data_IF_927635660076
#
_entry.id   IF_927635660076
#
_cell.length_a   1.000
_cell.length_b   1.000
_cell.length_c   1.000
_cell.angle_alpha   90.00
_cell.angle_beta   90.00
_cell.angle_gamma   90.00
#
_symmetry.space_group_name_H-M   'P 1'
#
loop_
_entity.id
_entity.type
_entity.pdbx_description
1 polymer ?
#
# COMPACT_ATOMS: atom_id res chain seq x y z
N UNK A 1 35.67 -14.05 46.98
CA UNK A 1 34.75 -14.35 45.68
C UNK A 1 33.68 -13.10 45.94
N UNK A 2 34.00 -12.21 44.92
CA UNK A 2 33.38 -10.78 44.81
C UNK A 2 31.85 -11.16 44.32
N UNK A 3 31.07 -10.83 44.36
CA UNK A 3 29.59 -10.96 44.12
C UNK A 3 29.29 -9.67 43.12
N UNK A 4 29.63 -10.49 41.95
CA UNK A 4 29.85 -9.04 40.71
C UNK A 4 27.52 -9.03 40.25
N UNK A 5 26.99 -8.61 40.94
CA UNK A 5 25.60 -8.17 40.75
C UNK A 5 26.17 -6.98 39.49
N UNK A 6 25.17 -6.94 38.27
CA UNK A 6 25.52 -6.14 36.97
C UNK A 6 24.76 -4.86 37.47
N UNK A 7 25.60 -3.91 37.59
CA UNK A 7 25.29 -1.81 37.55
C UNK A 7 23.81 -2.38 37.50
N UNK A 8 22.94 -1.39 38.36
CA UNK A 8 21.89 -1.28 37.32
C UNK A 8 21.45 -0.39 35.71
N UNK A 9 23.07 0.65 35.73
CA UNK A 9 23.24 0.79 34.41
C UNK A 9 23.61 -0.13 33.06
N UNK A 10 23.93 -1.12 33.67
CA UNK A 10 24.22 -1.75 32.85
C UNK A 10 22.92 -2.93 32.43
N UNK A 11 21.88 -3.16 32.84
CA UNK A 11 20.15 -3.47 32.53
C UNK A 11 19.83 -2.32 32.04
N UNK A 12 19.64 -1.35 32.19
CA UNK A 12 18.98 -0.21 31.60
C UNK A 12 19.49 -0.42 29.84
N UNK A 13 21.00 -0.22 29.65
CA UNK A 13 21.11 -0.32 28.99
C UNK A 13 20.83 -1.26 27.62
N UNK A 14 20.55 -2.99 28.46
CA UNK A 14 20.53 -3.56 27.58
C UNK A 14 18.83 -4.02 27.41
N UNK A 15 17.93 -2.84 28.42
CA UNK A 15 16.30 -3.08 27.71
C UNK A 15 16.82 -1.72 27.02
N UNK A 16 17.28 -0.65 26.72
CA UNK A 16 16.89 0.10 25.87
C UNK A 16 17.42 -0.68 24.13
N UNK A 17 18.33 -1.17 24.44
CA UNK A 17 19.09 -2.01 23.18
C UNK A 17 17.66 -3.15 22.70
N UNK A 18 17.52 -3.63 23.16
CA UNK A 18 15.90 -4.07 23.17
C UNK A 18 14.91 -3.89 22.67
N UNK A 19 14.58 -2.96 23.06
CA UNK A 19 13.21 -1.68 22.85
C UNK A 19 13.93 -1.16 21.67
N UNK A 20 14.76 -0.67 20.91
CA UNK A 20 15.33 -0.45 19.81
C UNK A 20 15.00 -1.12 18.81
N UNK A 21 15.74 -2.40 19.12
CA UNK A 21 15.75 -3.79 18.50
C UNK A 21 14.36 -3.94 17.36
N UNK A 22 13.00 -4.00 18.68
CA UNK A 22 12.13 -4.32 18.96
C UNK A 22 11.26 -3.54 18.32
N UNK A 23 11.70 -2.01 17.79
CA UNK A 23 11.32 -1.27 17.40
C UNK A 23 11.64 -1.08 15.62
N UNK A 24 12.75 -1.82 15.36
CA UNK A 24 13.15 -1.50 14.37
C UNK A 24 12.80 -2.68 13.42
N UNK A 25 11.95 -4.11 14.27
CA UNK A 25 11.37 -5.24 13.65
C UNK A 25 10.15 -4.80 13.27
N UNK A 26 9.45 -3.84 14.28
CA UNK A 26 7.92 -3.47 13.99
C UNK A 26 8.19 -2.54 12.62
N UNK A 27 8.57 -1.77 12.87
CA UNK A 27 8.89 -0.43 11.81
C UNK A 27 9.03 -1.50 10.11
N UNK A 28 9.62 -2.63 10.12
CA UNK A 28 9.91 -3.47 9.37
C UNK A 28 8.45 -4.40 8.67
N UNK A 29 7.76 -4.73 9.66
CA UNK A 29 6.75 -5.35 9.89
C UNK A 29 5.35 -4.29 9.06
N UNK A 30 5.72 -3.14 9.42
CA UNK A 30 4.43 -2.04 9.20
C UNK A 30 5.41 -1.78 7.32
N UNK A 31 6.13 -1.54 7.10
CA UNK A 31 6.11 -0.72 5.81
C UNK A 31 6.18 -2.34 5.01
N UNK A 32 6.76 -3.41 5.33
CA UNK A 32 6.06 -4.57 4.40
C UNK A 32 4.27 -4.62 4.25
N UNK A 33 3.73 -4.71 5.11
CA UNK A 33 2.28 -4.19 4.84
C UNK A 33 1.71 -3.61 4.22
N UNK A 34 2.30 -2.32 4.94
CA UNK A 34 2.16 -0.42 4.08
C UNK A 34 2.22 -1.34 2.04
N UNK A 35 3.52 -1.85 2.10
CA UNK A 35 4.14 -1.85 0.84
C UNK A 35 3.03 -3.65 0.16
N UNK A 36 2.05 -4.54 0.71
CA UNK A 36 1.23 -4.86 0.61
C UNK A 36 0.08 -4.70 0.35
N UNK A 37 -0.39 -3.75 0.96
CA UNK A 37 -1.30 -3.05 0.99
C UNK A 37 -1.30 -2.11 -0.63
N UNK A 38 -0.31 -1.64 -0.95
CA UNK A 38 -0.29 -0.46 -1.88
C UNK A 38 -0.07 -1.35 -3.59
N UNK A 39 0.54 -2.72 -3.07
CA UNK A 39 0.73 -3.41 -4.45
C UNK A 39 -0.87 -4.03 -4.36
N UNK A 40 -1.50 -4.65 -3.68
CA UNK A 40 -2.74 -4.83 -4.02
C UNK A 40 -4.06 -4.10 -4.16
N UNK A 41 -3.89 -2.40 -3.59
CA UNK A 41 -4.65 -1.55 -4.17
C UNK A 41 -4.39 -1.42 -5.83
N UNK A 42 -3.47 -1.44 -6.09
CA UNK A 42 -2.92 -0.88 -7.50
C UNK A 42 -3.65 -2.52 -8.36
N UNK A 43 -3.44 -3.47 -7.87
CA UNK A 43 -3.67 -4.68 -8.15
C UNK A 43 -6.13 -4.65 -8.76
N UNK A 44 -6.34 -3.98 -7.79
CA UNK A 44 -7.72 -3.99 -7.13
C UNK A 44 -7.87 -2.97 -8.27
N UNK A 45 -7.51 -1.71 -8.14
CA UNK A 45 -7.69 -0.62 -9.22
C UNK A 45 -7.68 -1.31 -10.71
N UNK A 46 -6.47 -2.13 -11.21
CA UNK A 46 -6.71 -2.56 -12.49
C UNK A 46 -7.79 -3.35 -12.50
N UNK A 47 -8.06 -4.46 -12.11
CA UNK A 47 -8.71 -5.24 -12.11
C UNK A 47 -10.13 -5.12 -12.50
N UNK A 48 -10.61 -3.83 -11.30
CA UNK A 48 -12.05 -3.41 -10.70
C UNK A 48 -12.89 -2.25 -11.24
N UNK A 49 -11.49 -1.65 -11.58
CA UNK A 49 -11.53 -0.18 -11.90
C UNK A 49 -12.55 0.00 -13.33
N UNK A 50 -12.06 -0.90 -13.53
CA UNK A 50 -13.17 -0.69 -15.48
C UNK A 50 -14.24 -1.16 -15.05
N UNK A 51 -15.15 -2.00 -13.93
CA UNK A 51 -16.03 -2.66 -14.02
C UNK A 51 -17.00 -1.47 -13.22
N UNK A 52 -16.53 -0.64 -12.39
CA UNK A 52 -16.75 -0.20 -11.36
C UNK A 52 -17.27 1.26 -12.81
N UNK A 53 -16.25 1.65 -13.28
CA UNK A 53 -16.94 3.05 -14.87
C UNK A 53 -17.60 2.51 -15.61
N UNK A 54 -17.54 0.96 -16.06
CA UNK A 54 -19.23 0.55 -16.70
C UNK A 54 -20.15 0.48 -16.16
N UNK A 55 -20.30 0.02 -14.79
CA UNK A 55 -21.63 0.27 -14.37
C UNK A 55 -22.04 1.85 -13.87
N UNK A 56 -21.18 2.53 -13.74
CA UNK A 56 -21.51 4.10 -13.66
C UNK A 56 -22.03 4.69 -15.10
N UNK A 57 -21.16 4.49 -15.91
CA UNK A 57 -21.88 4.64 -17.08
C UNK A 57 -22.84 4.00 -17.76
N UNK A 58 -23.67 2.62 -17.39
CA UNK A 58 -24.41 1.88 -17.55
C UNK A 58 -25.88 2.62 -16.34
N UNK A 59 -25.14 2.99 -15.57
CA UNK A 59 -26.60 3.57 -14.74
C UNK A 59 -26.71 4.81 -15.29
N UNK A 60 -26.04 5.88 -15.19
CA UNK A 60 -26.52 6.86 -16.17
C UNK A 60 -27.24 6.83 -17.57
N UNK A 61 -26.48 5.28 -18.60
CA UNK A 61 -27.52 5.61 -19.61
C UNK A 61 -28.97 5.06 -19.20
N UNK A 62 -28.76 4.45 -18.33
CA UNK A 62 -30.35 3.59 -17.83
C UNK A 62 -31.46 5.08 -17.09
N UNK A 63 -31.09 5.55 -16.50
CA UNK A 63 -31.37 6.95 -16.05
C UNK A 63 -31.78 7.78 -17.24
N UNK A 64 -31.57 8.20 -18.21
CA UNK A 64 -31.38 9.21 -19.59
C UNK A 64 -32.33 8.34 -20.36
N UNK A 65 -32.33 6.98 -20.24
CA UNK A 65 -33.31 6.16 -21.47
C UNK A 65 -34.49 6.87 -20.62
N UNK A 66 -34.75 6.33 -19.04
CA UNK A 66 -35.85 6.17 -18.54
C UNK A 66 -36.38 7.63 -18.14
N UNK A 67 -35.59 8.67 -18.48
CA UNK A 67 -35.96 10.24 -18.09
C UNK A 67 -36.62 10.29 -19.35
N UNK A 68 -36.27 10.13 -20.29
CA UNK A 68 -36.26 9.94 -21.81
C UNK A 68 -37.97 9.69 -22.24
N UNK A 69 -38.49 8.41 -21.62
CA UNK A 69 -39.41 7.95 -21.88
C UNK A 69 -40.24 8.29 -20.41
N UNK A 70 -40.34 8.47 -19.77
CA UNK A 70 -41.34 9.29 -18.76
C UNK A 70 -41.50 10.67 -18.77
N UNK A 71 -40.26 11.69 -19.37
CA UNK A 71 -40.25 13.05 -19.20
C UNK A 71 -40.86 13.70 -17.91
N UNK A 72 -40.19 12.24 -17.10
CA UNK A 72 -40.60 13.14 -15.47
C UNK A 72 -39.45 14.11 -14.67
N UNK A 73 -39.91 15.24 -14.07
CA UNK A 73 -38.49 16.16 -13.90
C UNK A 73 -37.97 15.81 -12.55
N UNK A 74 -38.37 14.25 -12.41
CA UNK A 74 -37.59 13.56 -10.94
C UNK A 74 -36.68 12.53 -11.80
N UNK A 75 -37.14 11.88 -12.76
CA UNK A 75 -36.25 10.98 -13.67
C UNK A 75 -35.20 11.87 -14.28
N UNK A 76 -35.73 12.97 -14.68
CA UNK A 76 -34.24 13.93 -15.18
C UNK A 76 -33.32 14.58 -14.34
N UNK A 77 -33.69 14.62 -12.76
CA UNK A 77 -32.46 14.78 -11.99
C UNK A 77 -31.74 13.71 -11.76
N UNK A 78 -32.09 12.72 -11.63
CA UNK A 78 -32.05 11.56 -11.35
C UNK A 78 -30.61 10.89 -12.39
N UNK A 79 -31.48 11.11 -13.87
CA UNK A 79 -30.39 10.93 -14.74
C UNK A 79 -29.21 11.84 -15.07
N UNK A 80 -29.39 13.63 -14.57
CA UNK A 80 -28.16 14.60 -14.20
C UNK A 80 -27.63 13.79 -13.52
N UNK A 81 -27.79 13.60 -12.18
CA UNK A 81 -27.01 13.08 -10.80
C UNK A 81 -26.32 12.06 -10.93
N UNK A 82 -26.58 11.00 -12.01
CA UNK A 82 -25.79 9.37 -12.50
C UNK A 82 -24.77 10.04 -13.31
N UNK A 83 -25.25 10.94 -14.65
CA UNK A 83 -24.38 11.35 -15.33
C UNK A 83 -23.16 11.77 -14.55
N UNK A 84 -23.50 13.06 -14.05
CA UNK A 84 -22.43 13.72 -13.29
C UNK A 84 -21.74 13.04 -12.39
N UNK A 85 -21.55 11.88 -12.14
CA UNK A 85 -20.97 10.66 -11.08
C UNK A 85 -19.70 9.79 -12.08
N UNK A 86 -20.12 9.39 -13.60
CA UNK A 86 -19.36 9.24 -14.57
C UNK A 86 -18.48 10.63 -15.18
N UNK A 87 -18.81 11.43 -15.12
CA UNK A 87 -17.83 12.88 -16.25
C UNK A 87 -16.67 13.20 -15.12
N UNK A 88 -15.38 13.32 -15.46
CA UNK A 88 -14.11 13.45 -14.87
C UNK A 88 -14.45 14.80 -14.23
N UNK A 89 -13.72 15.08 -12.70
CA UNK A 89 -14.12 16.44 -12.36
C UNK A 89 -13.29 17.39 -13.11
N UNK A 90 -13.22 18.16 -13.20
CA UNK A 90 -12.52 19.16 -13.80
C UNK A 90 -11.28 19.44 -12.56
N UNK A 91 -9.86 19.06 -12.80
CA UNK A 91 -8.70 19.72 -12.02
C UNK A 91 -8.44 17.92 -11.41
N UNK A 92 -8.95 17.30 -11.24
CA UNK A 92 -8.52 16.03 -10.81
C UNK A 92 -7.90 14.77 -11.45
N UNK A 93 -8.15 14.92 -13.22
CA UNK A 93 -7.42 14.33 -13.52
C UNK A 93 -5.82 14.50 -13.61
N UNK A 94 -5.67 16.31 -13.12
CA UNK A 94 -3.98 16.31 -12.75
C UNK A 94 -3.58 15.62 -11.64
N UNK A 95 -4.29 14.68 -10.47
CA UNK A 95 -3.98 14.56 -9.32
C UNK A 95 -3.51 13.17 -9.51
N UNK A 96 -3.78 12.81 -10.72
CA UNK A 96 -4.51 11.38 -11.18
C UNK A 96 -3.12 10.63 -12.34
N UNK A 97 -2.27 11.77 -12.30
CA UNK A 97 -1.01 11.58 -13.20
C UNK A 97 -0.52 9.80 -13.82
N UNK A 98 -1.45 9.54 -14.74
CA UNK A 98 -0.70 8.43 -15.61
C UNK A 98 -1.53 7.45 -15.62
N UNK A 99 -2.58 7.14 -14.72
CA UNK A 99 -3.29 5.92 -14.73
C UNK A 99 -4.55 5.63 -15.33
N UNK A 100 -5.56 6.91 -15.52
CA UNK A 100 -6.65 6.93 -16.16
C UNK A 100 -5.84 7.50 -17.43
N UNK A 101 -5.27 6.42 -19.04
CA UNK A 101 -4.95 7.37 -19.69
C UNK A 101 -6.57 7.76 -20.50
N UNK A 102 -6.44 9.41 -21.03
CA UNK A 102 -7.57 9.68 -21.69
C UNK A 102 -7.84 8.77 -22.98
N UNK A 103 -7.56 7.56 -23.00
CA UNK A 103 -7.88 6.99 -24.30
C UNK A 103 -9.04 6.09 -24.32
N UNK A 104 -9.70 5.66 -23.05
CA UNK A 104 -10.74 5.09 -22.75
C UNK A 104 -10.37 3.54 -21.89
N UNK A 105 -10.74 2.76 -22.05
CA UNK A 105 -10.98 1.01 -21.31
C UNK A 105 -9.70 0.44 -22.04
N UNK A 106 -8.72 0.03 -20.86
CA UNK A 106 -7.64 -0.69 -21.51
C UNK A 106 -7.83 -1.64 -22.02
N UNK A 107 -6.71 -2.44 -23.41
CA UNK A 107 -7.75 -3.54 -23.75
C UNK A 107 -7.76 -4.61 -23.46
N UNK A 108 -7.08 -4.84 -22.46
CA UNK A 108 -7.25 -5.95 -21.16
C UNK A 108 -8.71 -5.80 -20.31
N UNK A 109 -8.91 -4.58 -19.83
CA UNK A 109 -9.94 -4.37 -19.86
C UNK A 109 -11.36 -4.45 -20.12
N UNK A 110 -11.02 -3.97 -21.37
CA UNK A 110 -12.21 -4.44 -22.40
C UNK A 110 -12.43 -5.87 -22.67
N UNK A 111 -11.23 -6.43 -22.99
CA UNK A 111 -11.34 -7.70 -23.23
C UNK A 111 -11.67 -8.44 -22.22
N UNK A 112 -11.43 -8.29 -20.97
CA UNK A 112 -11.92 -8.66 -19.61
C UNK A 112 -13.70 -8.49 -19.32
N UNK A 113 -14.05 -7.61 -19.93
CA UNK A 113 -15.50 -7.18 -19.66
C UNK A 113 -16.11 -7.94 -20.93
N UNK A 114 -15.57 -7.91 -21.60
CA UNK A 114 -16.24 -9.08 -23.03
C UNK A 114 -16.28 -10.42 -22.37
N UNK A 115 -15.44 -10.89 -21.63
CA UNK A 115 -15.31 -12.48 -21.57
C UNK A 115 -14.50 -13.00 -22.52
N UNK A 116 -13.26 -12.03 -22.92
CA UNK A 116 -12.59 -12.80 -23.97
C UNK A 116 -11.18 -12.91 -22.91
N UNK A 117 -10.63 -14.14 -23.84
CA UNK A 117 -9.01 -14.77 -22.54
C UNK A 117 -8.33 -13.69 -22.76
N UNK A 118 -8.15 -13.04 -21.69
CA UNK A 118 -6.68 -12.12 -21.04
C UNK A 118 -5.78 -12.44 -20.05
N UNK A 119 -4.16 -12.36 -20.00
CA UNK A 119 -4.16 -12.45 -18.85
C UNK A 119 -4.39 -11.54 -17.91
N UNK A 120 -5.00 -11.85 -16.78
CA UNK A 120 -5.16 -11.03 -15.71
C UNK A 120 -3.88 -10.14 -15.02
N UNK A 121 -3.77 -9.17 -14.55
CA UNK A 121 -2.82 -8.26 -13.76
C UNK A 121 -2.37 -9.36 -13.02
N UNK A 122 -0.65 -9.56 -12.83
CA UNK A 122 -0.98 -9.42 -11.38
C UNK A 122 -0.01 -9.08 -10.58
N UNK A 123 -0.64 -9.15 -8.91
CA UNK A 123 0.23 -8.15 -7.92
C UNK A 123 1.49 -8.65 -8.46
N UNK A 124 2.31 -7.22 -7.95
CA UNK A 124 3.89 -7.57 -7.56
C UNK A 124 3.83 -7.94 -6.08
N UNK A 125 4.90 -9.53 -5.88
CA UNK A 125 4.58 -9.81 -4.84
C UNK A 125 6.25 -9.81 -4.67
N UNK A 126 6.99 -9.11 -3.79
CA UNK A 126 8.41 -9.30 -3.21
C UNK A 126 8.63 -10.82 -3.30
N UNK A 127 10.10 -11.46 -4.20
CA UNK A 127 10.40 -12.29 -3.84
C UNK A 127 10.84 -13.04 -2.22
N UNK A 128 10.76 -14.35 -2.16
CA UNK A 128 11.51 -15.11 -0.58
C UNK A 128 12.96 -14.29 -0.73
N UNK A 129 14.06 -14.49 -1.69
CA UNK A 129 14.92 -13.00 -1.74
C UNK A 129 14.97 -12.21 -1.64
N UNK A 130 13.89 -11.14 -1.98
CA UNK A 130 14.05 -9.61 -1.79
C UNK A 130 13.54 -9.65 -0.97
N UNK A 131 12.45 -9.97 0.11
CA UNK A 131 12.00 -10.46 1.48
C UNK A 131 13.34 -10.52 2.04
N UNK A 132 13.80 -11.42 1.99
CA UNK A 132 15.42 -11.22 2.48
C UNK A 132 16.31 -10.36 3.17
N UNK A 133 16.52 -9.98 1.94
CA UNK A 133 17.86 -9.04 1.58
C UNK A 133 16.96 -7.85 2.07
N UNK A 134 15.88 -7.39 1.54
CA UNK A 134 14.99 -6.72 2.60
C UNK A 134 15.32 -6.18 3.53
N UNK A 135 14.64 -7.24 4.62
CA UNK A 135 14.82 -7.54 6.03
C UNK A 135 16.17 -7.12 6.59
N UNK A 136 16.90 -7.99 5.81
CA UNK A 136 19.05 -7.92 6.32
C UNK A 136 19.21 -6.03 6.00
N UNK A 137 18.65 -5.53 4.73
CA UNK A 137 19.23 -4.24 4.77
C UNK A 137 18.65 -3.04 5.97
N UNK A 138 17.63 -3.32 5.98
CA UNK A 138 16.54 -2.44 7.01
C UNK A 138 17.11 -2.39 8.10
N UNK A 139 17.33 -4.21 8.74
CA UNK A 139 18.11 -3.91 9.87
C UNK A 139 19.34 -3.47 9.93
N UNK A 140 19.95 -3.38 9.07
CA UNK A 140 21.50 -3.10 9.26
C UNK A 140 21.91 -1.46 9.19
N UNK A 141 21.08 -0.69 7.95
CA UNK A 141 20.96 0.20 7.48
C UNK A 141 19.80 1.42 8.47
N UNK A 142 18.86 0.89 9.42
CA UNK A 142 18.25 2.07 10.19
C UNK A 142 18.68 2.85 10.42
N UNK A 143 17.69 3.95 10.30
CA UNK A 143 18.28 5.48 11.04
C UNK A 143 18.68 5.67 12.21
N UNK A 144 17.60 4.69 12.92
CA UNK A 144 17.84 4.89 14.32
C UNK A 144 19.11 4.43 15.27
N UNK A 145 19.93 3.65 13.97
CA UNK A 145 21.20 3.15 14.31
C UNK A 145 22.32 4.05 14.32
N UNK A 146 22.23 5.53 13.68
CA UNK A 146 23.31 6.36 13.31
C UNK A 146 23.17 7.06 14.87
N UNK A 147 24.55 8.07 15.01
CA UNK A 147 25.79 8.63 16.01
C UNK A 147 24.75 10.04 16.26
N UNK A 148 25.00 10.72 14.78
CA UNK A 148 24.50 12.15 14.45
C UNK A 148 23.88 12.25 13.08
N UNK A 149 23.53 13.39 13.40
CA UNK A 149 22.30 14.32 12.13
C UNK A 149 22.67 13.41 10.88
N UNK A 150 24.12 14.05 10.34
CA UNK A 150 24.66 13.48 9.25
C UNK A 150 24.06 11.56 8.78
N UNK A 151 25.11 11.09 10.00
CA UNK A 151 25.20 9.19 9.45
C UNK A 151 23.40 9.13 9.36
N UNK A 152 22.13 9.51 9.84
CA UNK A 152 20.92 9.59 10.12
C UNK A 152 20.46 10.34 8.49
N UNK A 153 20.84 11.18 8.22
CA UNK A 153 20.49 11.71 7.24
C UNK A 153 20.68 10.33 5.77
N UNK A 154 21.74 10.15 6.03
CA UNK A 154 22.80 9.06 4.65
C UNK A 154 21.57 7.81 5.09
N UNK A 155 21.43 7.20 6.13
CA UNK A 155 20.84 5.96 6.23
C UNK A 155 19.07 6.01 5.79
N UNK A 156 18.65 7.02 6.44
CA UNK A 156 17.28 7.90 5.63
C UNK A 156 17.24 7.59 4.36
N UNK A 157 18.10 8.45 3.66
CA UNK A 157 18.45 7.97 1.96
C UNK A 157 18.69 7.02 1.51
N UNK A 158 19.35 5.72 2.09
CA UNK A 158 19.53 4.53 2.01
C UNK A 158 18.52 3.42 2.36
N UNK A 159 17.38 3.81 3.45
CA UNK A 159 16.58 2.64 3.44
C UNK A 159 15.43 3.65 2.68
N UNK A 160 15.16 4.68 1.84
CA UNK A 160 14.24 5.47 1.16
C UNK A 160 14.46 4.40 -0.11
N UNK A 161 15.70 4.24 -0.65
CA UNK A 161 16.05 3.45 -2.10
C UNK A 161 15.82 1.82 -1.87
N UNK A 162 16.01 1.41 -0.90
CA UNK A 162 15.69 0.00 -0.25
C UNK A 162 14.37 -0.28 -0.18
N UNK A 163 13.38 0.52 0.53
CA UNK A 163 11.60 0.53 0.52
C UNK A 163 11.24 0.75 -1.14
N UNK A 164 12.27 1.47 -1.63
CA UNK A 164 11.45 2.11 -2.95
C UNK A 164 11.58 0.29 -4.07
N UNK A 165 13.12 -0.48 -3.98
CA UNK A 165 13.41 -1.21 -4.53
C UNK A 165 12.60 -2.55 -3.83
N UNK A 166 12.54 -2.73 -2.87
CA UNK A 166 11.60 -3.94 -2.22
C UNK A 166 10.07 -3.68 -2.87
N UNK A 167 9.28 -2.29 -2.70
CA UNK A 167 7.79 -2.08 -3.19
C UNK A 167 7.68 -2.85 -4.65
N UNK A 168 8.42 -2.81 -5.38
CA UNK A 168 8.97 -2.89 -6.87
C UNK A 168 8.79 -4.32 -6.72
N UNK A 169 9.57 -5.10 -5.50
CA UNK A 169 9.52 -6.70 -5.76
C UNK A 169 11.48 -7.05 -6.59
N UNK A 170 12.14 -5.70 -6.64
CA UNK A 170 13.20 -5.54 -7.08
C UNK A 170 14.47 -6.48 -6.37
N UNK A 171 14.27 -7.94 -6.66
CA UNK A 171 15.59 -8.68 -5.91
C UNK A 171 17.34 -7.66 -6.44
N UNK A 172 17.75 -7.20 -7.82
CA UNK A 172 18.62 -7.22 -8.24
C UNK A 172 18.83 -5.82 -7.60
N UNK A 173 18.24 -4.92 -8.10
CA UNK A 173 18.36 -3.52 -6.83
C UNK A 173 18.72 -4.02 -5.24
N UNK A 174 18.21 -4.62 -4.69
CA UNK A 174 18.16 -5.15 -3.26
C UNK A 174 19.82 -5.51 -3.30
N UNK A 175 20.05 -6.39 -4.34
CA UNK A 175 21.77 -6.73 -4.23
C UNK A 175 22.59 -5.76 -4.32
N UNK A 176 22.19 -5.00 -5.43
CA UNK A 176 22.98 -3.74 -5.63
C UNK A 176 23.30 -3.00 -4.76
N UNK A 177 22.40 -2.40 -3.81
CA UNK A 177 21.70 -1.32 -2.88
C UNK A 177 22.74 -2.42 -1.46
N UNK A 178 22.91 -3.76 -1.34
CA UNK A 178 23.61 -4.56 -0.41
C UNK A 178 25.11 -4.23 -0.27
N UNK A 179 25.71 -4.38 -1.25
CA UNK A 179 27.00 -3.94 -2.37
C UNK A 179 27.26 -2.82 -1.90
N UNK A 180 26.16 -1.74 -1.99
CA UNK A 180 26.80 -0.53 -1.56
C UNK A 180 27.05 -0.39 0.12
N UNK A 181 26.31 -1.02 0.39
CA UNK A 181 26.38 -0.32 1.60
C UNK A 181 27.48 -0.82 2.58
N UNK A 182 28.07 -2.03 2.02
CA UNK A 182 29.27 -2.90 2.27
C UNK A 182 30.42 -2.64 2.34
N UNK A 183 30.44 -1.50 0.72
CA UNK A 183 31.41 -0.55 0.87
C UNK A 183 31.27 0.82 1.50
N UNK A 184 30.39 0.85 2.03
CA UNK A 184 30.28 2.15 2.77
C UNK A 184 31.05 2.35 4.21
N UNK A 185 31.61 3.66 4.67
CA UNK A 185 32.49 4.07 5.82
C UNK A 185 32.16 2.99 6.79
N UNK A 186 33.53 2.60 7.87
CA UNK A 186 32.99 1.78 8.68
C UNK A 186 32.31 1.94 9.91
N UNK A 187 31.46 1.47 10.98
CA UNK A 187 30.63 2.31 12.30
C UNK A 187 31.55 2.55 13.14
N UNK A 188 31.25 3.85 13.91
CA UNK A 188 31.99 4.16 14.63
C UNK A 188 32.11 3.35 15.66
N UNK A 189 32.51 3.30 16.43
CA UNK A 189 32.61 2.25 17.85
C UNK A 189 31.91 2.90 19.08
N UNK A 190 31.19 2.86 20.18
CA UNK A 190 30.28 3.11 21.02
C UNK A 190 31.08 4.55 21.66
N UNK A 191 30.45 5.33 22.20
CA UNK A 191 30.00 5.99 23.21
C UNK A 191 29.08 5.88 24.50
N UNK A 192 29.56 5.05 25.28
CA UNK A 192 28.46 5.01 26.72
C UNK A 192 27.88 6.34 27.06
N UNK A 193 26.95 6.06 27.18
CA UNK A 193 25.74 7.35 27.61
C UNK A 193 25.43 7.53 29.19
N UNK A 194 25.38 8.55 30.19
CA UNK A 194 24.63 8.81 31.45
C UNK A 194 23.51 8.21 31.44
N UNK A 195 22.84 7.65 32.65
CA UNK A 195 21.65 7.40 32.59
C UNK A 195 20.36 7.78 32.60
N UNK A 196 20.82 9.00 32.41
CA UNK A 196 19.25 10.04 31.75
C UNK A 196 18.82 10.02 30.78
N UNK A 197 20.11 9.81 29.94
CA UNK A 197 20.44 9.51 28.08
C UNK A 197 19.36 8.75 27.99
N UNK A 198 19.70 7.40 28.22
CA UNK A 198 19.01 6.08 28.55
C UNK A 198 17.71 6.06 28.62
N UNK A 199 16.82 6.60 29.23
CA UNK A 199 15.85 7.23 29.93
C UNK A 199 15.07 8.27 28.74
N UNK A 200 15.68 8.87 28.28
CA UNK A 200 14.84 9.69 27.51
C UNK A 200 15.02 9.05 26.25
N UNK A 201 15.93 8.18 25.76
CA UNK A 201 15.68 7.20 24.74
C UNK A 201 14.42 5.84 24.69
N UNK A 202 14.22 5.60 25.92
CA UNK A 202 13.08 4.85 26.19
C UNK A 202 11.52 5.15 26.04
N UNK A 203 11.74 6.86 26.51
CA UNK A 203 11.02 7.81 26.46
C UNK A 203 10.42 8.02 24.98
N UNK A 204 11.18 8.07 24.37
CA UNK A 204 11.21 8.68 23.02
C UNK A 204 10.76 7.26 21.83
N UNK A 205 11.42 5.96 21.99
CA UNK A 205 11.21 4.86 21.70
C UNK A 205 9.55 4.85 21.90
N UNK A 206 9.17 4.95 22.93
CA UNK A 206 7.72 4.70 23.24
C UNK A 206 6.56 5.38 22.99
N UNK A 207 6.98 6.67 23.05
CA UNK A 207 6.32 7.83 21.78
C UNK A 207 5.96 6.87 20.18
N UNK A 208 7.28 6.90 19.83
CA UNK A 208 7.10 6.37 18.52
C UNK A 208 6.51 5.21 17.99
N UNK A 209 6.37 4.30 18.99
CA UNK A 209 6.25 3.12 19.26
C UNK A 209 4.10 2.95 19.01
N UNK A 210 3.96 4.14 19.80
CA UNK A 210 2.63 4.33 19.61
C UNK A 210 2.23 5.43 18.18
N UNK A 211 3.04 5.98 17.64
CA UNK A 211 3.06 6.42 16.52
C UNK A 211 2.34 5.71 15.80
N UNK A 212 3.49 4.43 15.35
CA UNK A 212 3.67 3.45 14.55
C UNK A 212 2.20 2.54 14.37
N UNK A 213 1.68 2.04 15.98
CA UNK A 213 1.03 1.53 16.50
C UNK A 213 -0.32 2.10 15.82
N UNK A 214 -0.53 3.20 15.82
CA UNK A 214 -1.86 4.45 15.26
C UNK A 214 -1.43 4.27 13.52
N UNK A 215 -0.54 4.11 12.79
CA UNK A 215 -0.51 4.28 11.53
C UNK A 215 -0.37 2.59 10.73
N UNK A 216 -0.47 1.56 11.89
CA UNK A 216 -0.72 0.34 11.81
C UNK A 216 -2.02 -0.22 11.47
N UNK A 217 -3.16 0.30 13.16
CA UNK A 217 -4.55 0.17 12.99
C UNK A 217 -5.11 0.94 11.48
N UNK A 218 -4.67 2.50 11.33
CA UNK A 218 -5.17 3.06 10.06
C UNK A 218 -5.19 2.28 8.60
N UNK A 219 -4.03 1.78 8.58
CA UNK A 219 -3.46 0.60 7.25
C UNK A 219 -3.99 -0.21 7.05
N UNK A 220 -4.67 -0.86 8.51
CA UNK A 220 -5.50 -2.43 8.92
C UNK A 220 -7.14 -1.85 8.67
N UNK A 221 -7.19 -0.93 8.97
CA UNK A 221 -9.21 0.12 8.70
C UNK A 221 -9.07 0.48 7.52
N UNK A 222 -8.31 0.44 6.96
CA UNK A 222 -8.73 0.87 5.36
C UNK A 222 -9.10 0.31 4.55
N UNK A 223 -10.06 0.38 3.37
CA UNK A 223 -11.02 -0.34 2.65
C UNK A 223 -9.93 -1.52 1.86
N UNK A 224 -8.55 -1.19 1.64
CA UNK A 224 -7.91 -2.52 1.42
C UNK A 224 -7.14 -3.14 2.42
N UNK A 225 -7.08 -2.53 3.54
CA UNK A 225 -6.54 -3.14 4.88
C UNK A 225 -7.47 -4.64 5.03
N UNK A 226 -8.77 -4.00 5.20
CA UNK A 226 -9.96 -4.76 5.61
C UNK A 226 -10.31 -6.04 4.17
N UNK A 227 -10.02 -5.65 2.95
CA UNK A 227 -10.16 -6.74 2.23
C UNK A 227 -8.83 -7.64 2.17
N UNK A 228 -7.57 -7.33 2.97
CA UNK A 228 -6.25 -8.31 2.86
C UNK A 228 -6.54 -8.81 4.31
N UNK A 229 -7.37 -8.66 5.32
CA UNK A 229 -7.46 -9.17 6.61
C UNK A 229 -8.92 -10.29 6.36
N UNK A 230 -9.75 -10.20 5.38
CA UNK A 230 -11.01 -11.00 4.80
C UNK A 230 -10.49 -12.14 4.35
N UNK A 231 -9.30 -11.90 3.06
CA UNK A 231 -9.00 -13.07 2.92
C UNK A 231 -7.63 -12.99 2.85
N UNK A 232 -7.00 -13.51 4.23
CA UNK A 232 -5.15 -13.49 4.85
C UNK A 232 -4.54 -14.26 3.75
N UNK A 233 -5.18 -15.40 3.19
CA UNK A 233 -4.25 -16.80 2.90
C UNK A 233 -4.13 -16.39 1.41
N UNK A 234 -5.36 -15.73 0.65
CA UNK A 234 -5.52 -15.76 -0.48
C UNK A 234 -6.32 -14.54 -1.17
N UNK A 235 -5.61 -13.15 -0.81
CA UNK A 235 -6.08 -11.71 -1.37
C UNK A 235 -6.83 -11.93 -2.88
N UNK A 236 -6.09 -12.63 -3.62
CA UNK A 236 -6.22 -12.65 -5.34
C UNK A 236 -7.65 -13.21 -5.49
N UNK A 237 -7.25 -14.33 -5.32
CA UNK A 237 -9.07 -14.65 -5.43
C UNK A 237 -10.26 -14.20 -5.01
N UNK A 238 -9.88 -13.20 -3.99
CA UNK A 238 -11.21 -12.77 -3.32
C UNK A 238 -11.64 -11.58 -4.23
N UNK A 239 -10.58 -10.81 -5.00
CA UNK A 239 -10.59 -9.88 -6.36
C UNK A 239 -10.93 -10.75 -7.53
N UNK A 240 -11.31 -12.07 -7.79
CA UNK A 240 -11.07 -12.65 -8.80
C UNK A 240 -12.94 -12.94 -8.74
N UNK A 241 -13.46 -12.81 -7.54
CA UNK A 241 -14.81 -13.53 -7.10
C UNK A 241 -15.53 -12.20 -7.47
N UNK A 242 -14.94 -10.84 -6.70
CA UNK A 242 -15.68 -9.43 -6.74
C UNK A 242 -16.04 -8.95 -8.39
N UNK A 243 -14.74 -10.13 -9.39
CA UNK A 243 -14.58 -9.05 -10.56
C UNK A 243 -16.09 -10.11 -11.04
N UNK A 244 -16.19 -11.44 -10.79
CA UNK A 244 -17.58 -12.65 -11.66
C UNK A 244 -18.56 -11.42 -11.18
N UNK A 245 -18.93 -10.98 -9.70
CA UNK A 245 -19.89 -10.41 -9.29
C UNK A 245 -20.52 -8.99 -10.45
N UNK A 246 -19.14 -8.13 -10.45
CA UNK A 246 -19.68 -6.89 -11.08
C UNK A 246 -19.93 -7.30 -12.49
N UNK A 247 -19.27 -8.42 -13.14
CA UNK A 247 -19.40 -8.43 -14.56
C UNK A 247 -21.05 -9.00 -14.71
N UNK A 248 -21.31 -9.85 -13.59
CA UNK A 248 -23.11 -10.38 -13.90
C UNK A 248 -23.91 -8.95 -13.35
N UNK A 249 -23.37 -7.55 -12.80
CA UNK A 249 -23.89 -6.85 -12.72
C UNK A 249 -24.58 -6.00 -14.04
N UNK A 250 -22.92 -5.79 -14.59
CA UNK A 250 -22.85 -5.11 -15.70
C UNK A 250 -23.73 -5.91 -16.96
N UNK A 251 -23.81 -7.19 -17.31
CA UNK A 251 -24.29 -7.96 -17.66
C UNK A 251 -26.26 -7.86 -17.48
N UNK A 252 -26.29 -7.69 -16.19
CA UNK A 252 -28.10 -7.07 -16.04
C UNK A 252 -28.48 -5.96 -16.22
N UNK A 253 -27.36 -4.94 -16.40
CA UNK A 253 -27.58 -3.57 -16.64
C UNK A 253 -27.80 -3.15 -18.30
N UNK A 254 -26.59 -4.05 -18.72
CA UNK A 254 -26.81 -3.96 -20.11
C UNK A 254 -28.45 -4.29 -20.51
N UNK A 255 -28.59 -5.28 -20.41
CA UNK A 255 -30.06 -5.99 -20.27
C UNK A 255 -31.50 -5.19 -20.01
N UNK A 256 -30.96 -4.43 -18.95
CA UNK A 256 -31.94 -3.32 -18.38
C UNK A 256 -32.05 -1.83 -19.68
N UNK A 257 -30.88 -1.54 -19.66
CA UNK A 257 -30.85 -0.74 -20.80
C UNK A 257 -31.28 -0.77 -22.32
N UNK A 258 -31.31 -1.90 -22.99
CA UNK A 258 -31.44 -2.74 -23.55
C UNK A 258 -33.67 -2.46 -23.83
N UNK A 259 -33.79 -3.17 -22.97
CA UNK A 259 -35.14 -3.14 -22.74
C UNK A 259 -35.76 -1.85 -22.70
N UNK A 260 -35.15 -0.53 -22.17
CA UNK A 260 -36.01 0.78 -22.34
C UNK A 260 -35.38 1.81 -23.53
N UNK A 261 -34.66 1.64 -24.36
CA UNK A 261 -34.06 1.66 -25.40
C UNK A 261 -34.88 0.99 -26.95
N UNK A 262 -35.30 -0.23 -26.71
CA UNK A 262 -36.60 -1.15 -27.82
C UNK A 262 -37.86 -0.62 -27.36
#
# INVERSE_FOLDING_TARGET
>A
MQDTRPRPEDRLEKAVRAAEQALIEFEIALETFRVEIENFSRLHHQKLGPMYTRLDELDALIAEAQAARTGDPDDQRKAQEARARVMPMPGVDELFHGWMDSEGIPPEAAAMLNDQPVRSPKRVRPSEEARKLYRELARRAHPDLAQDEPERGRREEFITRVNAAYALGDAEALRTLSEEWDAGPAPVEERQSEAEELYARLEWLSQRKELLTAVAKELEESAIGGMLRLAPDDPDRLLEEIAEQLLAQVAEREKELSRLVE
#
